data_IF_348532987208
#
_entry.id   IF_348532987208
#
_cell.length_a   1.000
_cell.length_b   1.000
_cell.length_c   1.000
_cell.angle_alpha   90.00
_cell.angle_beta   90.00
_cell.angle_gamma   90.00
#
_symmetry.space_group_name_H-M   'P 1'
#
loop_
_entity.id
_entity.type
_entity.pdbx_description
1 polymer ?
#
# COMPACT_ATOMS: atom_id res chain seq x y z
N UNK A 1 3.09 -4.89 10.98
CA UNK A 1 4.15 -3.90 10.88
C UNK A 1 3.87 -2.90 9.75
N UNK A 2 4.28 -1.66 9.96
CA UNK A 2 4.08 -0.62 8.96
C UNK A 2 5.39 0.10 8.64
N UNK A 3 5.95 -0.19 7.47
CA UNK A 3 7.20 0.43 7.05
C UNK A 3 7.24 0.61 5.54
N UNK A 4 7.00 1.85 5.11
CA UNK A 4 7.01 2.16 3.67
C UNK A 4 7.56 3.56 3.42
N UNK A 5 8.27 3.71 2.31
CA UNK A 5 8.87 5.00 1.95
C UNK A 5 7.82 5.91 1.33
N UNK A 6 6.92 5.33 0.53
CA UNK A 6 5.87 6.09 -0.13
C UNK A 6 4.49 5.53 0.22
N UNK A 7 3.85 6.12 1.22
CA UNK A 7 2.52 5.69 1.65
C UNK A 7 1.56 5.61 0.47
N UNK A 8 0.53 4.77 0.60
CA UNK A 8 -0.48 4.59 -0.45
C UNK A 8 -1.37 5.82 -0.61
N UNK A 9 -1.56 6.24 -1.87
CA UNK A 9 -2.38 7.40 -2.17
C UNK A 9 -2.73 7.45 -3.65
N UNK A 10 -3.86 8.07 -3.97
CA UNK A 10 -4.29 8.19 -5.36
C UNK A 10 -4.29 6.83 -6.05
N UNK A 11 -4.90 5.84 -5.40
CA UNK A 11 -4.97 4.49 -5.95
C UNK A 11 -6.41 4.08 -6.21
N UNK A 12 -6.62 3.29 -7.26
CA UNK A 12 -7.96 2.82 -7.60
C UNK A 12 -8.35 1.61 -6.76
N UNK A 13 -7.76 0.46 -7.05
CA UNK A 13 -8.05 -0.76 -6.32
C UNK A 13 -7.31 -0.78 -4.99
N UNK A 14 -8.04 -1.11 -3.93
CA UNK A 14 -7.45 -1.16 -2.59
C UNK A 14 -7.07 -2.59 -2.22
N UNK A 15 -5.92 -2.74 -1.57
CA UNK A 15 -5.46 -4.06 -1.15
C UNK A 15 -5.45 -5.04 -2.32
N UNK A 16 -5.18 -4.52 -3.51
CA UNK A 16 -5.15 -5.35 -4.72
C UNK A 16 -4.19 -6.52 -4.55
N UNK A 17 -4.08 -7.34 -5.59
CA UNK A 17 -3.20 -8.50 -5.57
C UNK A 17 -1.80 -8.13 -6.04
N UNK A 18 -1.10 -7.34 -5.21
CA UNK A 18 0.25 -6.91 -5.54
C UNK A 18 1.06 -6.65 -4.28
N UNK A 19 1.80 -7.66 -3.83
CA UNK A 19 2.61 -7.52 -2.64
C UNK A 19 1.77 -7.36 -1.38
N UNK A 20 1.88 -8.31 -0.47
CA UNK A 20 1.13 -8.26 0.79
C UNK A 20 1.75 -7.28 1.76
N UNK A 21 1.29 -6.04 1.71
CA UNK A 21 1.80 -4.99 2.59
C UNK A 21 1.08 -3.67 2.35
N UNK A 22 0.24 -3.28 3.30
CA UNK A 22 -0.52 -2.03 3.20
C UNK A 22 -0.53 -1.29 4.52
N UNK A 23 0.58 -0.59 4.81
CA UNK A 23 0.69 0.17 6.05
C UNK A 23 2.01 0.93 6.09
N UNK A 24 1.95 2.23 5.76
CA UNK A 24 3.13 3.10 5.76
C UNK A 24 3.66 3.38 7.16
#
# INVERSE_FOLDING_TARGET
>A
TCHIRRKPKFRKFKLYHEGKFWCP
#
